data_IF_086374214255
#
_entry.id   IF_086374214255
#
_cell.length_a   1.000
_cell.length_b   1.000
_cell.length_c   1.000
_cell.angle_alpha   90.00
_cell.angle_beta   90.00
_cell.angle_gamma   90.00
#
_symmetry.space_group_name_H-M   'P 1'
#
loop_
_entity.id
_entity.type
_entity.pdbx_description
1 polymer ?
#
# COMPACT_ATOMS: atom_id res chain seq x y z
N UNK A 1 2.72 3.73 -24.15
CA UNK A 1 1.37 3.46 -23.78
C UNK A 1 1.43 4.32 -22.25
N UNK A 2 0.55 5.19 -21.81
CA UNK A 2 0.39 5.82 -20.18
C UNK A 2 -0.37 4.81 -19.57
N UNK A 3 -1.46 3.68 -20.16
CA UNK A 3 -1.29 2.46 -18.81
C UNK A 3 0.48 1.97 -18.29
N UNK A 4 1.23 1.18 -19.00
CA UNK A 4 2.36 0.54 -18.59
C UNK A 4 3.50 1.87 -17.54
N UNK A 5 3.02 3.16 -17.74
CA UNK A 5 3.69 4.08 -16.95
C UNK A 5 2.61 4.46 -15.43
N UNK A 6 1.30 4.02 -15.89
CA UNK A 6 0.65 3.81 -14.74
C UNK A 6 0.57 3.39 -13.37
N UNK A 7 1.02 1.82 -14.26
CA UNK A 7 0.63 0.77 -13.90
C UNK A 7 1.78 -0.05 -13.04
N UNK A 8 2.98 0.86 -13.46
CA UNK A 8 4.28 0.23 -13.47
C UNK A 8 4.33 -0.35 -11.78
N UNK A 9 3.67 0.39 -10.93
CA UNK A 9 3.63 0.26 -9.45
C UNK A 9 3.32 -0.80 -8.92
N UNK A 10 2.62 -1.90 -10.19
CA UNK A 10 2.03 -3.38 -9.57
C UNK A 10 3.37 -4.36 -9.16
N UNK A 11 4.52 -3.77 -9.41
CA UNK A 11 5.34 -4.46 -8.57
C UNK A 11 5.90 -4.46 -7.33
N UNK A 12 5.01 -3.22 -6.89
CA UNK A 12 5.26 -2.99 -5.19
C UNK A 12 3.78 -3.22 -4.95
N UNK A 13 2.67 -3.70 -5.60
CA UNK A 13 1.80 -4.83 -4.66
C UNK A 13 1.85 -6.23 -4.80
N UNK A 14 3.43 -6.66 -4.66
CA UNK A 14 3.78 -8.34 -4.43
C UNK A 14 4.25 -8.04 -3.36
N UNK A 15 4.44 -6.57 -2.51
CA UNK A 15 4.98 -6.58 -1.12
C UNK A 15 3.71 -6.84 -0.20
N UNK A 16 2.73 -6.94 -0.93
CA UNK A 16 1.38 -7.48 0.05
C UNK A 16 0.85 -8.88 -0.22
N UNK A 17 1.37 -10.00 -1.00
CA UNK A 17 2.19 -11.02 -0.69
C UNK A 17 2.62 -11.61 0.34
N UNK A 18 3.87 -10.28 0.95
CA UNK A 18 4.53 -10.73 2.11
C UNK A 18 3.54 -10.96 3.25
N UNK A 19 2.27 -10.63 3.50
CA UNK A 19 1.69 -10.47 4.33
C UNK A 19 0.13 -11.11 4.32
N UNK A 20 0.57 -12.31 3.31
CA UNK A 20 -1.41 -13.08 2.85
C UNK A 20 -1.14 -14.03 3.86
N UNK A 21 -1.85 -14.12 5.15
CA UNK A 21 -2.33 -14.66 5.97
C UNK A 21 -2.44 -16.16 5.48
N UNK A 22 -2.91 -16.27 4.43
CA UNK A 22 -3.21 -17.57 4.15
C UNK A 22 -2.28 -18.54 3.33
N UNK A 23 -1.14 -17.20 3.14
CA UNK A 23 0.63 -18.09 2.39
C UNK A 23 1.12 -18.69 3.66
N UNK A 24 1.21 -17.93 5.00
CA UNK A 24 2.18 -17.95 6.16
C UNK A 24 2.07 -19.16 6.25
N UNK A 25 1.47 -20.28 6.15
CA UNK A 25 1.82 -22.04 7.02
C UNK A 25 2.62 -22.25 5.97
N UNK A 26 2.55 -21.78 4.25
CA UNK A 26 3.31 -22.13 3.18
C UNK A 26 4.78 -21.33 3.35
N UNK A 27 4.75 -20.35 3.72
CA UNK A 27 5.76 -19.51 4.09
C UNK A 27 6.98 -19.51 5.01
N UNK A 28 6.15 -20.01 6.41
CA UNK A 28 6.74 -20.47 7.27
C UNK A 28 8.03 -21.99 6.98
N UNK A 29 7.46 -22.82 6.37
CA UNK A 29 7.99 -23.69 5.80
C UNK A 29 9.40 -23.73 4.86
N UNK A 30 9.09 -22.61 3.47
CA UNK A 30 9.86 -22.18 2.66
C UNK A 30 9.46 -20.57 2.66
N UNK A 31 10.34 -20.27 2.75
CA UNK A 31 10.84 -18.36 2.36
C UNK A 31 10.64 -17.89 1.78
N UNK A 32 9.87 -17.18 1.10
CA UNK A 32 9.80 -16.95 -0.61
C UNK A 32 10.58 -15.52 -0.44
N UNK A 33 12.10 -16.26 -0.41
CA UNK A 33 13.19 -15.24 -0.72
C UNK A 33 13.20 -14.14 -1.98
N UNK A 34 12.68 -14.80 -3.25
CA UNK A 34 11.93 -13.96 -4.49
C UNK A 34 11.34 -12.99 -4.42
N UNK A 35 10.57 -12.90 -3.28
CA UNK A 35 9.71 -11.61 -2.88
C UNK A 35 10.85 -10.51 -2.09
N UNK A 36 11.24 -11.19 -1.38
CA UNK A 36 12.13 -10.48 -0.40
C UNK A 36 13.27 -9.80 -1.53
N UNK A 37 13.80 -10.39 -2.48
CA UNK A 37 14.89 -9.96 -3.23
C UNK A 37 14.35 -8.66 -3.88
N UNK A 38 13.03 -9.14 -4.98
CA UNK A 38 12.12 -7.60 -5.45
C UNK A 38 12.08 -6.50 -4.38
N UNK A 39 11.39 -6.82 -3.63
CA UNK A 39 11.65 -5.58 -2.70
C UNK A 39 12.65 -5.05 -2.46
N UNK A 40 13.83 -5.75 -2.13
CA UNK A 40 15.18 -4.58 -1.94
C UNK A 40 15.74 -4.40 -3.21
N UNK A 41 15.32 -4.65 -4.62
CA UNK A 41 15.58 -4.38 -5.62
C UNK A 41 14.83 -2.54 -5.95
N UNK A 42 13.11 -2.85 -5.41
CA UNK A 42 12.48 -1.81 -6.07
C UNK A 42 12.76 -0.40 -4.86
N UNK A 43 13.05 -0.65 -3.64
CA UNK A 43 13.58 -0.04 -2.30
C UNK A 43 14.97 -0.17 -1.79
N UNK A 44 15.70 0.01 -2.67
CA UNK A 44 17.47 0.24 -2.39
C UNK A 44 17.57 0.86 -1.01
N UNK A 45 18.39 0.74 -0.57
CA UNK A 45 18.74 1.12 0.96
C UNK A 45 17.93 1.70 2.04
N UNK A 46 15.99 1.38 1.86
CA UNK A 46 15.44 1.95 2.63
C UNK A 46 15.50 0.16 3.61
N UNK A 47 15.54 -1.04 3.16
CA UNK A 47 15.48 -2.04 4.14
C UNK A 47 16.84 -2.73 4.23
N UNK A 48 17.13 -3.30 5.39
CA UNK A 48 18.11 -4.21 5.81
C UNK A 48 17.64 -5.80 5.67
N UNK A 49 18.68 -6.06 4.46
CA UNK A 49 17.75 -7.55 3.63
C UNK A 49 17.55 -8.95 4.67
N UNK A 50 18.80 -8.78 5.75
CA UNK A 50 19.10 -9.62 6.89
C UNK A 50 18.27 -9.53 7.59
N UNK A 51 17.92 -8.05 8.15
CA UNK A 51 17.26 -7.76 9.61
C UNK A 51 15.72 -7.93 9.39
N UNK A 52 15.03 -7.47 8.18
CA UNK A 52 13.81 -8.15 7.73
C UNK A 52 13.71 -9.48 7.12
N UNK A 53 14.49 -10.17 7.07
CA UNK A 53 14.34 -11.54 6.88
C UNK A 53 14.13 -12.25 7.98
N UNK A 54 14.98 -11.50 8.91
CA UNK A 54 15.04 -12.74 10.28
C UNK A 54 13.69 -12.50 11.17
N UNK A 55 13.27 -11.27 10.95
CA UNK A 55 12.19 -10.44 11.26
C UNK A 55 10.77 -10.96 11.14
N UNK A 56 10.94 -11.10 9.14
CA UNK A 56 9.27 -11.93 9.43
C UNK A 56 9.30 -13.36 8.98
N UNK A 57 10.67 -13.81 9.30
CA UNK A 57 10.93 -15.27 9.79
C UNK A 57 10.06 -15.69 11.15
N UNK A 58 10.18 -14.68 12.18
CA UNK A 58 10.10 -14.57 13.41
C UNK A 58 8.47 -14.44 13.24
N UNK A 59 7.97 -13.84 12.82
CA UNK A 59 6.78 -13.13 12.53
C UNK A 59 5.67 -14.46 11.91
N UNK A 60 6.31 -15.01 10.50
CA UNK A 60 5.75 -16.44 10.12
C UNK A 60 5.48 -17.52 11.52
N UNK A 61 6.95 -17.63 12.27
CA UNK A 61 6.87 -18.92 13.34
C UNK A 61 5.81 -19.02 13.99
N UNK A 62 5.19 -17.02 14.48
CA UNK A 62 3.98 -17.33 15.50
C UNK A 62 2.68 -16.93 14.76
N UNK A 63 2.12 -18.38 14.34
CA UNK A 63 0.47 -18.17 14.03
C UNK A 63 -0.35 -17.56 14.75
N UNK A 64 -0.37 -17.36 15.87
CA UNK A 64 -1.14 -16.57 16.79
C UNK A 64 -1.43 -15.49 17.13
N UNK A 65 -0.10 -14.76 16.55
CA UNK A 65 -0.01 -13.07 16.02
C UNK A 65 -1.27 -12.97 14.67
N UNK A 66 -1.16 -13.64 13.66
CA UNK A 66 -1.20 -13.50 12.61
C UNK A 66 -3.17 -13.96 12.68
N UNK A 67 -3.51 -14.77 13.35
CA UNK A 67 -4.41 -15.20 13.14
C UNK A 67 -5.54 -14.18 14.25
N UNK A 68 -4.93 -13.28 15.05
CA UNK A 68 -5.65 -11.99 15.52
C UNK A 68 -6.15 -11.16 14.26
N UNK A 69 -4.90 -11.02 13.31
CA UNK A 69 -5.17 -10.02 12.81
C UNK A 69 -5.47 -9.88 10.61
N UNK A 70 -6.92 -9.99 11.19
CA UNK A 70 -7.95 -9.68 9.89
C UNK A 70 -7.60 -8.34 8.68
N UNK A 71 -6.60 -7.51 9.35
CA UNK A 71 -6.50 -6.08 8.60
C UNK A 71 -4.63 -5.64 8.87
N UNK A 72 -4.39 -5.45 8.29
CA UNK A 72 -2.80 -4.52 8.38
C UNK A 72 -2.76 -3.41 9.06
N UNK A 73 -3.73 -2.78 9.33
CA UNK A 73 -4.12 -1.69 10.65
C UNK A 73 -3.62 -2.30 11.75
N UNK A 74 -4.60 -3.19 11.85
CA UNK A 74 -4.72 -3.69 13.46
C UNK A 74 -3.12 -3.89 14.10
N UNK A 75 -2.64 -4.83 12.98
CA UNK A 75 -1.21 -5.22 13.04
C UNK A 75 0.01 -3.97 13.83
N UNK A 76 -0.34 -2.94 12.30
CA UNK A 76 0.44 -1.29 13.08
C UNK A 76 -0.10 -1.42 14.57
N UNK A 77 -1.27 -1.50 14.93
CA UNK A 77 -1.63 -0.43 16.00
C UNK A 77 -1.29 -1.44 17.02
N UNK A 78 -0.84 -2.99 16.95
CA UNK A 78 -0.30 -3.82 17.74
C UNK A 78 1.15 -3.31 18.13
N UNK A 79 2.01 -3.57 17.26
CA UNK A 79 3.03 -3.02 16.93
C UNK A 79 3.18 -2.00 18.01
N UNK A 80 2.36 -1.00 17.76
CA UNK A 80 2.61 0.39 18.62
C UNK A 80 2.26 0.31 19.80
N UNK A 81 1.29 -0.30 20.36
CA UNK A 81 0.53 -0.33 21.45
C UNK A 81 1.39 -1.48 22.33
N UNK A 82 2.17 -2.19 21.73
CA UNK A 82 3.54 -3.06 22.85
C UNK A 82 4.70 -2.99 22.62
N UNK A 83 4.64 -1.46 22.07
CA UNK A 83 6.41 -0.91 21.97
C UNK A 83 6.88 -1.74 21.09
N UNK A 84 6.90 -2.80 20.62
CA UNK A 84 7.91 -3.58 19.54
C UNK A 84 8.42 -2.68 17.77
N UNK A 85 8.23 -1.49 18.17
CA UNK A 85 8.74 -0.46 17.35
C UNK A 85 10.30 -0.92 17.35
N UNK A 86 11.12 -0.66 18.39
CA UNK A 86 12.43 -0.78 18.23
C UNK A 86 12.98 -2.51 18.25
N UNK A 87 11.89 -3.61 17.70
CA UNK A 87 11.96 -4.99 18.17
C UNK A 87 11.90 -5.25 16.60
N UNK A 88 10.78 -4.87 15.78
CA UNK A 88 10.49 -5.05 14.53
C UNK A 88 10.44 -3.95 14.01
N UNK A 89 11.65 -3.77 13.31
CA UNK A 89 12.20 -2.16 12.92
C UNK A 89 12.16 -2.36 11.95
N UNK A 90 12.01 -3.24 11.06
CA UNK A 90 12.07 -3.17 9.41
C UNK A 90 10.35 -3.67 9.11
N UNK A 91 9.90 -4.10 9.67
CA UNK A 91 8.47 -4.58 9.60
C UNK A 91 7.25 -3.64 9.92
N UNK A 92 8.01 -2.75 10.89
CA UNK A 92 7.58 -1.59 10.61
C UNK A 92 7.21 -0.50 9.98
N UNK A 93 8.85 -0.18 9.06
CA UNK A 93 8.98 0.43 8.11
C UNK A 93 8.08 -0.40 6.87
N UNK A 94 8.30 -1.65 6.98
CA UNK A 94 7.30 -2.29 5.72
C UNK A 94 5.77 -1.95 5.36
N UNK A 95 5.46 -2.36 7.51
CA UNK A 95 3.59 -1.51 7.11
C UNK A 95 3.45 0.04 6.91
N UNK A 96 4.17 0.73 7.54
CA UNK A 96 4.01 2.28 7.35
C UNK A 96 4.61 2.11 5.89
N UNK A 97 5.44 1.98 4.93
CA UNK A 97 5.52 2.09 3.56
C UNK A 97 3.96 1.81 3.21
N UNK A 98 3.54 0.20 3.39
CA UNK A 98 2.44 -0.52 3.00
C UNK A 98 1.42 0.65 3.34
N UNK A 99 0.96 1.48 4.66
CA UNK A 99 -0.32 2.16 4.58
C UNK A 99 -0.49 3.27 3.96
N UNK A 100 1.10 3.96 3.62
CA UNK A 100 1.65 5.07 2.91
C UNK A 100 1.15 5.04 1.60
N UNK A 101 1.14 3.81 1.06
CA UNK A 101 0.64 3.50 -0.78
C UNK A 101 -0.65 4.26 -0.59
N UNK A 102 -1.11 5.11 -1.30
CA UNK A 102 -2.63 5.41 -1.66
C UNK A 102 -3.24 4.33 -2.00
N UNK A 103 -4.53 3.81 -1.56
CA UNK A 103 -4.81 2.24 -1.86
C UNK A 103 -5.02 2.70 -3.69
N UNK A 104 -4.43 1.74 -4.41
CA UNK A 104 -4.03 1.87 -5.47
C UNK A 104 -5.59 1.93 -6.49
N UNK A 105 -5.48 3.02 -7.12
CA UNK A 105 -6.56 3.47 -7.96
C UNK A 105 -8.07 3.43 -8.15
N UNK A 106 -8.85 3.42 -6.95
CA UNK A 106 -9.93 3.22 -6.71
C UNK A 106 -10.76 4.06 -5.35
N UNK A 107 -9.90 4.93 -4.58
CA UNK A 107 -10.60 5.57 -3.39
C UNK A 107 -10.19 6.96 -4.35
N UNK A 108 -9.75 7.15 -4.99
CA UNK A 108 -10.01 8.33 -5.92
C UNK A 108 -11.39 8.97 -5.67
N UNK A 109 -12.47 7.86 -6.24
CA UNK A 109 -13.99 8.54 -6.14
C UNK A 109 -14.05 9.12 -4.75
N UNK A 110 -13.47 10.15 -3.67
CA UNK A 110 -13.90 10.82 -3.31
C UNK A 110 -14.22 12.25 -4.40
N UNK A 111 -15.56 12.21 -4.55
CA UNK A 111 -16.02 13.54 -5.37
C UNK A 111 -15.22 14.77 -5.04
N UNK A 112 -14.38 14.81 -5.83
CA UNK A 112 -13.51 16.23 -5.43
C UNK A 112 -14.86 17.47 -5.32
N UNK A 113 -15.44 18.01 -4.46
CA UNK A 113 -16.43 19.17 -4.70
C UNK A 113 -16.16 20.21 -5.57
N UNK A 114 -14.49 20.27 -5.34
CA UNK A 114 -13.83 21.61 -5.82
C UNK A 114 -13.71 21.02 -7.53
N UNK A 115 -13.61 19.63 -7.85
CA UNK A 115 -13.47 19.46 -9.29
C UNK A 115 -14.91 19.48 -10.07
N UNK A 116 -15.78 19.20 -9.17
CA UNK A 116 -17.53 19.05 -9.75
C UNK A 116 -18.41 20.73 -9.88
N UNK A 117 -17.83 21.56 -8.86
CA UNK A 117 -17.95 22.77 -9.09
C UNK A 117 -17.24 23.54 -10.07
N UNK A 118 -15.89 23.39 -10.76
CA UNK A 118 -14.84 23.64 -11.92
C UNK A 118 -15.57 23.28 -13.02
N UNK A 119 -15.79 22.09 -13.02
CA UNK A 119 -16.54 21.52 -14.41
C UNK A 119 -17.93 21.90 -14.74
N UNK A 120 -18.60 22.31 -13.41
CA UNK A 120 -20.25 22.55 -13.22
C UNK A 120 -19.92 24.51 -13.94
N UNK A 121 -19.14 25.10 -13.78
CA UNK A 121 -19.02 26.89 -13.78
C UNK A 121 -18.25 26.39 -15.44
N UNK A 122 -16.92 25.65 -15.89
CA UNK A 122 -16.97 26.22 -17.15
C UNK A 122 -17.99 25.57 -18.22
N UNK A 123 -19.10 24.37 -17.93
CA UNK A 123 -20.21 24.11 -18.26
C UNK A 123 -21.15 25.77 -18.85
N UNK A 124 -21.44 25.87 -17.51
CA UNK A 124 -22.38 26.65 -17.28
C UNK A 124 -22.12 28.24 -18.34
N UNK A 125 -20.71 28.60 -18.11
CA UNK A 125 -19.85 29.80 -19.08
C UNK A 125 -20.25 30.06 -20.47
N UNK A 126 -19.72 28.54 -21.23
CA UNK A 126 -20.46 28.06 -22.63
C UNK A 126 -21.78 28.49 -22.75
N UNK A 127 -22.65 27.98 -22.34
CA UNK A 127 -24.39 28.00 -21.85
C UNK A 127 -24.61 29.74 -22.10
N UNK A 128 -24.11 30.54 -21.29
CA UNK A 128 -24.23 32.00 -20.73
C UNK A 128 -23.93 32.68 -22.03
N UNK A 129 -22.55 32.46 -22.80
CA UNK A 129 -22.03 33.30 -24.30
C UNK A 129 -23.12 32.76 -25.46
N UNK A 130 -22.91 31.32 -25.41
CA UNK A 130 -24.05 31.45 -26.74
C UNK A 130 -25.81 31.86 -26.68
N UNK A 131 -26.02 32.80 -25.70
CA UNK A 131 -27.06 33.14 -25.50
C UNK A 131 -27.31 34.90 -25.49
N UNK A 132 -25.67 35.15 -25.21
CA UNK A 132 -25.82 36.64 -25.59
C UNK A 132 -25.50 37.04 -27.35
N UNK A 133 -25.03 35.83 -28.44
CA UNK A 133 -24.95 35.79 -29.47
C UNK A 133 -26.01 36.08 -30.62
N UNK A 134 -27.80 35.98 -29.59
CA UNK A 134 -28.26 35.65 -30.71
C UNK A 134 -29.49 36.52 -30.07
N UNK A 135 -29.00 37.99 -30.16
CA UNK A 135 -30.01 39.30 -29.99
C UNK A 135 -28.91 39.90 -31.24
#
# INVERSE_FOLDING_TARGET
>A
MQIDTRFSNFEDLQIFDLFDDSKFKSYAKEFPRNLLDRLIKNYPSFFSKIKLENEIKVLYADPNIFARWDKLQVMYNFIYYNSLQQTVTEINKLLSLILSLPPTSASNKRDFPCVKRIKTYCRNTQFATSKQRRL
#
